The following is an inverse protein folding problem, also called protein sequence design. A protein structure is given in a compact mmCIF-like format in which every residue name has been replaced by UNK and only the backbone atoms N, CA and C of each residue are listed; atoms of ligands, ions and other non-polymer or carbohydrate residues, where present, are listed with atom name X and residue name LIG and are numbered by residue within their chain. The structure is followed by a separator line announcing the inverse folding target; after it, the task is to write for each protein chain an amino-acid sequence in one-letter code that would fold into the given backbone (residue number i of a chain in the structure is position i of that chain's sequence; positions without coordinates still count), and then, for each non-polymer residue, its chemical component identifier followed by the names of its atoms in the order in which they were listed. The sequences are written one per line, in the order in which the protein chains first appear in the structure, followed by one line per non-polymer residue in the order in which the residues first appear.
data_IF_146438213593
#
_entry.id   IF_146438213593
#
_cell.length_a   1.000
_cell.length_b   1.000
_cell.length_c   1.000
_cell.angle_alpha   90.00
_cell.angle_beta   90.00
_cell.angle_gamma   90.00
#
_symmetry.space_group_name_H-M   'P 1'
#
loop_
_entity.id
_entity.type
_entity.pdbx_description
1 polymer ?
#
# COMPACT_ATOMS: atom_id res chain seq x y z
N UNK A 1 -13.82 12.71 29.13
CA UNK A 1 -11.99 12.96 28.60
C UNK A 1 -10.99 11.84 28.57
N UNK A 2 -11.22 10.56 29.65
CA UNK A 2 -10.52 9.34 29.86
C UNK A 2 -10.80 8.68 28.91
N UNK A 3 -12.23 8.30 28.10
CA UNK A 3 -12.27 7.56 27.36
C UNK A 3 -11.98 7.49 25.78
N UNK A 4 -11.74 8.92 25.13
CA UNK A 4 -11.04 8.96 23.82
C UNK A 4 -9.91 8.73 23.95
N UNK A 5 -8.78 9.49 25.35
CA UNK A 5 -7.56 9.00 25.33
C UNK A 5 -6.96 7.70 25.47
N UNK A 6 -7.84 6.59 25.54
CA UNK A 6 -7.78 5.41 25.54
C UNK A 6 -8.10 4.43 24.31
N UNK A 7 -8.83 5.46 23.15
CA UNK A 7 -8.84 4.80 21.95
C UNK A 7 -7.88 5.63 21.04
N UNK A 8 -7.33 6.61 21.22
CA UNK A 8 -6.20 7.12 20.50
C UNK A 8 -4.83 6.45 20.55
N UNK A 9 -4.75 6.23 22.03
CA UNK A 9 -3.51 5.27 22.62
C UNK A 9 -3.25 3.93 21.83
N UNK A 10 -4.63 3.50 22.16
CA UNK A 10 -4.83 1.94 20.97
C UNK A 10 -4.68 2.10 19.59
N UNK A 11 -5.18 2.79 19.67
CA UNK A 11 -4.66 3.36 17.60
C UNK A 11 -3.10 3.40 17.24
N UNK A 12 -2.60 4.46 18.30
CA UNK A 12 -1.28 4.68 17.78
C UNK A 12 -0.13 3.05 18.24
N UNK A 13 -0.36 2.42 19.39
CA UNK A 13 0.13 1.26 19.75
C UNK A 13 0.47 -0.17 18.65
N UNK A 14 -1.46 0.35 18.44
CA UNK A 14 -1.73 -1.01 17.13
C UNK A 14 -1.21 -0.50 15.61
N UNK A 15 -1.03 0.89 15.06
CA UNK A 15 -0.39 1.36 13.80
C UNK A 15 1.11 1.03 14.19
N UNK A 16 1.70 1.24 15.32
CA UNK A 16 3.03 0.95 15.64
C UNK A 16 3.22 -0.55 14.72
N UNK A 17 2.82 -1.60 15.60
CA UNK A 17 2.81 -2.96 15.52
C UNK A 17 2.61 -3.07 14.21
N UNK A 18 1.54 -2.44 13.28
CA UNK A 18 0.98 -2.68 12.27
C UNK A 18 2.32 -1.92 10.91
N UNK A 19 2.50 -1.08 11.18
CA UNK A 19 3.81 -0.60 10.27
C UNK A 19 5.12 -2.00 10.48
N UNK A 20 5.52 -1.71 11.66
CA UNK A 20 6.48 -2.94 11.90
C UNK A 20 6.46 -4.43 10.60
N UNK A 21 5.07 -4.49 11.24
CA UNK A 21 5.16 -5.83 10.52
C UNK A 21 4.75 -5.54 9.04
N UNK A 22 4.51 -4.61 8.42
CA UNK A 22 4.47 -4.06 7.61
C UNK A 22 5.62 -3.76 6.58
N UNK A 23 6.96 -3.69 7.49
CA UNK A 23 7.85 -3.38 6.84
C UNK A 23 8.77 -4.56 7.21
N UNK A 24 9.01 -5.44 7.95
CA UNK A 24 9.17 -6.26 8.35
C UNK A 24 8.94 -7.61 6.87
N UNK A 25 7.46 -7.62 6.16
CA UNK A 25 6.97 -8.44 5.13
C UNK A 25 7.56 -7.81 4.22
N UNK A 26 7.55 -6.44 4.35
CA UNK A 26 7.90 -5.86 2.73
C UNK A 26 9.82 -6.64 2.64
N UNK A 27 10.41 -6.30 3.80
CA UNK A 27 11.91 -6.68 3.52
C UNK A 27 11.90 -8.00 3.23
N UNK A 28 11.60 -9.12 3.96
CA UNK A 28 11.80 -10.66 3.78
C UNK A 28 11.24 -10.72 2.17
N UNK A 29 10.33 -10.31 1.67
CA UNK A 29 9.45 -10.41 0.43
C UNK A 29 11.05 -9.82 -0.68
N UNK A 30 11.38 -8.88 -0.29
CA UNK A 30 12.42 -7.96 -1.65
C UNK A 30 13.44 -8.82 -1.15
N UNK A 31 14.10 -9.38 -0.35
CA UNK A 31 14.91 -10.60 0.11
C UNK A 31 15.02 -12.00 -1.09
N UNK A 32 13.86 -11.89 -1.84
CA UNK A 32 13.41 -13.36 -2.38
C UNK A 32 14.08 -13.10 -4.09
N UNK A 33 15.40 -13.78 -4.48
CA UNK A 33 15.70 -14.01 -5.38
C UNK A 33 15.23 -13.24 -6.67
N UNK A 34 13.62 -14.08 -6.89
CA UNK A 34 13.01 -13.44 -8.31
C UNK A 34 12.59 -12.53 -7.70
N UNK A 35 12.55 -11.17 -6.84
CA UNK A 35 12.14 -9.97 -6.81
C UNK A 35 13.38 -9.47 -7.48
N UNK A 36 14.83 -9.17 -6.74
CA UNK A 36 15.99 -9.08 -8.00
C UNK A 36 15.91 -9.26 -9.04
N UNK A 37 15.96 -10.70 -9.71
CA UNK A 37 15.72 -10.65 -10.99
C UNK A 37 15.12 -10.06 -11.81
N UNK A 38 13.49 -10.26 -11.48
CA UNK A 38 12.44 -9.48 -11.83
C UNK A 38 12.27 -7.91 -12.25
N UNK A 39 12.80 -7.68 -11.13
CA UNK A 39 12.41 -6.03 -11.01
C UNK A 39 13.48 -4.98 -10.18
N UNK A 40 14.92 -5.29 -11.78
CA UNK A 40 16.38 -5.10 -10.86
C UNK A 40 16.32 -3.32 -10.64
N UNK A 41 14.80 -2.65 -11.21
CA UNK A 41 14.73 -0.83 -10.96
C UNK A 41 14.27 -0.96 -10.10
N UNK A 42 13.35 -2.14 -9.42
CA UNK A 42 12.92 -1.58 -7.78
C UNK A 42 11.13 -1.86 -8.19
N UNK A 43 10.89 -2.27 -6.96
CA UNK A 43 8.79 -3.20 -7.08
C UNK A 43 9.59 -4.71 -6.25
N UNK A 44 8.76 -4.88 -5.74
CA UNK A 44 8.76 -6.66 -5.57
C UNK A 44 6.90 -6.92 -5.40
N UNK A 45 7.19 -8.30 -5.42
CA UNK A 45 6.16 -8.76 -5.15
C UNK A 45 5.88 -9.05 -3.81
N UNK A 46 4.84 -8.81 -3.16
CA UNK A 46 4.83 -8.85 -1.31
C UNK A 46 3.45 -8.40 -1.03
N UNK A 47 3.04 -8.96 -0.02
CA UNK A 47 2.41 -8.61 1.47
C UNK A 47 2.18 -7.55 1.99
N UNK A 48 3.49 -6.74 1.90
CA UNK A 48 3.55 -5.41 3.27
C UNK A 48 2.67 -4.49 3.30
N UNK A 49 1.60 -4.03 2.00
CA UNK A 49 0.72 -3.34 2.37
C UNK A 49 -0.79 -3.93 2.90
N UNK A 50 -0.48 -5.10 3.14
CA UNK A 50 -2.13 -5.52 3.93
C UNK A 50 -2.26 -5.32 5.15
N UNK A 51 -1.17 -4.85 5.95
CA UNK A 51 -1.28 -4.56 7.69
C UNK A 51 -1.46 -2.78 7.60
N UNK A 52 -1.25 -2.06 6.33
CA UNK A 52 -1.56 -0.92 6.39
C UNK A 52 -3.34 -0.82 5.67
N UNK A 53 -3.48 -1.57 5.08
CA UNK A 53 -4.73 -1.88 4.68
C UNK A 53 -5.96 -2.52 5.69
N UNK A 54 -5.58 -3.08 6.78
CA UNK A 54 -5.93 -3.62 7.64
C UNK A 54 -6.34 -2.74 8.86
N UNK A 55 -5.23 -2.45 9.15
CA UNK A 55 -5.32 -0.94 9.96
C UNK A 55 -6.20 0.08 9.49
N UNK A 56 -5.94 0.46 8.31
CA UNK A 56 -6.92 1.46 7.96
C UNK A 56 -8.60 1.35 8.04
N UNK A 57 -8.75 -0.44 7.38
CA UNK A 57 -10.25 -0.95 8.03
C UNK A 57 -10.39 -0.64 9.69
N UNK A 58 -9.98 -0.92 10.25
CA UNK A 58 -10.32 -0.86 11.88
C UNK A 58 -10.13 0.57 12.22
N UNK A 59 -9.56 1.81 11.94
CA UNK A 59 -9.30 2.76 12.19
C UNK A 59 -9.57 4.28 11.79
N UNK A 60 -10.18 3.52 10.48
CA UNK A 60 -10.38 4.48 9.45
C UNK A 60 -9.30 5.45 8.81
N UNK A 61 -9.47 5.90 7.85
CA UNK A 61 -8.84 6.36 6.50
C UNK A 61 -7.97 7.56 7.09
N UNK A 62 -8.07 8.26 7.78
CA UNK A 62 -7.43 9.34 8.39
C UNK A 62 -6.36 8.79 9.17
N UNK A 63 -6.47 8.13 10.20
CA UNK A 63 -4.99 7.04 10.61
C UNK A 63 -4.62 6.35 9.80
N UNK A 64 -4.85 4.96 8.55
CA UNK A 64 -4.11 4.92 7.65
C UNK A 64 -3.94 5.47 7.06
N UNK A 65 -4.09 6.89 6.73
CA UNK A 65 -3.49 7.27 5.93
C UNK A 65 -2.06 8.17 6.63
N UNK A 66 -2.15 8.75 7.88
CA UNK A 66 -0.80 9.14 8.55
C UNK A 66 0.01 7.56 8.90
N UNK A 67 -0.18 6.65 8.80
CA UNK A 67 0.26 5.47 9.44
C UNK A 67 1.57 4.72 7.60
N UNK A 68 -0.08 5.18 6.35
CA UNK A 68 0.96 5.30 5.36
C UNK A 68 2.08 6.28 4.99
N UNK A 69 1.94 7.48 5.85
CA UNK A 69 2.85 8.37 6.18
C UNK A 69 3.83 7.96 6.25
N UNK A 70 3.93 7.73 7.60
CA UNK A 70 5.19 7.34 8.52
C UNK A 70 5.60 5.93 7.95
N UNK A 71 4.95 5.50 6.86
CA UNK A 71 5.43 4.24 6.44
C UNK A 71 6.37 4.72 5.16
N UNK A 72 6.17 5.71 4.37
CA UNK A 72 6.71 6.34 3.51
C UNK A 72 7.75 6.58 4.01
N UNK A 73 8.34 7.26 5.06
CA UNK A 73 9.27 7.44 5.51
C UNK A 73 10.49 6.42 5.84
N UNK A 74 9.65 5.58 6.00
CA UNK A 74 10.33 4.56 7.05
C UNK A 74 11.04 3.60 5.12
N UNK A 75 10.34 3.85 4.09
CA UNK A 75 10.92 3.22 3.31
C UNK A 75 11.78 4.13 2.53
N UNK A 76 11.87 5.22 2.70
CA UNK A 76 12.75 5.99 2.00
C UNK A 76 13.79 5.66 2.65
N UNK A 77 14.01 5.92 4.10
CA UNK A 77 15.09 5.52 5.18
C UNK A 77 16.01 4.15 4.38
N UNK A 78 15.06 3.18 4.32
CA UNK A 78 15.58 2.06 3.89
C UNK A 78 16.02 1.59 2.86
N UNK A 79 15.75 2.03 1.96
CA UNK A 79 16.11 2.37 0.20
C UNK A 79 15.60 3.55 -0.61
N UNK A 80 16.09 4.51 -0.45
CA UNK A 80 16.02 5.70 -1.50
C UNK A 80 16.36 5.40 -3.00
N UNK A 81 15.85 5.52 -4.03
CA UNK A 81 16.86 5.10 -5.74
C UNK A 81 16.34 6.64 -6.19
N UNK A 82 17.41 7.05 -6.69
CA UNK A 82 18.01 8.47 -7.27
C UNK A 82 17.58 7.91 -8.54
N UNK A 83 16.73 9.27 -9.07
CA UNK A 83 16.34 8.88 -10.72
C UNK A 83 17.74 8.67 -11.47
N UNK A 84 17.98 8.51 -12.41
CA UNK A 84 19.01 8.71 -13.04
C UNK A 84 19.31 10.36 -13.67
N UNK A 85 18.23 10.84 -13.51
CA UNK A 85 18.30 12.80 -13.99
C UNK A 85 19.37 13.69 -12.97
N UNK A 86 19.62 12.64 -11.81
CA UNK A 86 20.07 13.49 -10.44
C UNK A 86 19.82 14.83 -10.23
N UNK A 87 18.59 15.30 -10.93
CA UNK A 87 18.58 16.92 -10.27
C UNK A 87 17.84 16.53 -9.19
N UNK A 88 18.00 17.63 -7.97
CA UNK A 88 17.00 18.13 -7.33
C UNK A 88 15.45 17.90 -7.32
N UNK A 89 14.87 18.68 -8.08
CA UNK A 89 13.35 18.21 -8.68
C UNK A 89 12.94 16.96 -8.83
N UNK A 90 13.63 16.07 -9.79
CA UNK A 90 14.03 14.92 -9.70
C UNK A 90 13.69 13.99 -8.61
N UNK A 91 14.73 14.11 -7.63
CA UNK A 91 15.03 13.26 -6.07
C UNK A 91 13.49 13.57 -5.45
N UNK A 92 12.95 14.84 -5.56
CA UNK A 92 11.72 15.43 -4.80
C UNK A 92 10.88 14.85 -5.50
N UNK A 93 10.51 15.18 -6.70
CA UNK A 93 9.03 14.43 -7.97
C UNK A 93 9.57 12.61 -7.26
N UNK A 94 10.45 12.04 -7.32
CA UNK A 94 10.69 10.97 -6.91
C UNK A 94 10.20 10.56 -5.34
N UNK A 95 10.65 11.49 -4.59
CA UNK A 95 10.39 10.89 -2.99
C UNK A 95 8.73 11.26 -3.17
N UNK A 96 7.90 12.42 -3.63
CA UNK A 96 6.51 12.57 -3.91
C UNK A 96 5.89 11.36 -4.43
N UNK A 97 6.29 10.64 -5.77
CA UNK A 97 5.23 9.91 -6.56
C UNK A 97 5.57 8.65 -5.72
N UNK A 98 6.77 8.30 -6.10
CA UNK A 98 6.96 6.44 -5.43
C UNK A 98 6.89 5.94 -4.26
N UNK A 99 6.84 7.26 -3.08
CA UNK A 99 6.86 7.11 -1.84
C UNK A 99 5.69 7.50 -1.06
N UNK A 100 5.50 9.32 -1.02
CA UNK A 100 4.49 9.68 0.08
C UNK A 100 3.88 9.71 -0.98
N UNK A 101 3.02 9.75 -1.99
CA UNK A 101 1.55 9.19 -2.52
C UNK A 101 1.52 7.86 -2.32
N UNK A 102 2.53 6.79 -3.11
CA UNK A 102 2.29 6.10 -3.23
C UNK A 102 1.74 4.63 -1.92
N UNK A 103 2.67 5.08 -1.11
CA UNK A 103 2.35 5.13 0.33
C UNK A 103 0.89 5.53 1.18
N UNK A 104 0.38 6.45 1.12
CA UNK A 104 -0.33 7.58 1.92
C UNK A 104 -1.13 6.82 1.25
N UNK A 105 -1.95 6.88 0.03
CA UNK A 105 -3.31 6.47 -0.29
C UNK A 105 -3.47 4.95 -0.07
N UNK A 106 -2.35 4.30 0.03
CA UNK A 106 -2.90 2.97 0.63
C UNK A 106 -3.73 2.77 2.20
N UNK A 107 -3.42 4.01 2.98
CA UNK A 107 -4.39 3.87 4.00
C UNK A 107 -5.83 4.64 3.98
N UNK A 108 -6.09 5.11 2.58
CA UNK A 108 -7.31 5.46 2.27
C UNK A 108 -8.63 4.30 1.62
N UNK A 109 -7.91 2.57 2.07
CA UNK A 109 -8.92 2.05 1.79
C UNK A 109 -10.19 1.89 2.27
N UNK A 110 -10.32 2.01 3.09
CA UNK A 110 -11.78 1.86 4.21
C UNK A 110 -12.20 3.59 3.67
N UNK A 111 -12.19 4.42 2.92
CA UNK A 111 -12.87 5.08 1.96
C UNK A 111 -13.57 4.04 1.15
N UNK A 112 -13.00 3.26 0.12
CA UNK A 112 -13.40 2.85 -0.76
C UNK A 112 -14.20 1.08 -0.40
N UNK A 113 -13.75 0.95 0.48
CA UNK A 113 -14.95 -0.10 0.96
C UNK A 113 -16.23 -0.13 1.84
N UNK A 114 -16.59 1.64 2.22
CA UNK A 114 -17.40 1.59 2.30
C UNK A 114 -18.30 2.05 1.07
N UNK A 115 -18.45 2.47 -0.14
CA UNK A 115 -18.40 2.82 -1.44
C UNK A 115 -19.69 1.08 -1.60
N UNK A 116 -19.24 0.33 -1.09
CA UNK A 116 -19.81 -1.04 -1.69
C UNK A 116 -20.63 -1.38 -0.74
N UNK A 117 -20.97 -1.18 0.57
CA UNK A 117 -21.99 -1.14 1.26
C UNK A 117 -22.04 -1.61 2.44
N UNK A 118 -22.30 -1.89 3.49
CA UNK A 118 -22.07 -2.37 4.67
C UNK A 118 -23.58 -3.12 5.47
N UNK A 119 -24.61 -3.21 4.33
CA UNK A 119 -25.90 -4.05 4.70
C UNK A 119 -25.42 -5.34 5.06
N UNK A 120 -25.26 -6.17 4.53
CA UNK A 120 -24.94 -7.50 4.55
C UNK A 120 -23.53 -7.87 4.35
N UNK A 121 -23.35 -9.65 4.35
CA UNK A 121 -21.43 -9.95 4.82
C UNK A 121 -20.87 -9.87 3.92
N UNK A 122 -21.72 -10.25 2.45
CA UNK A 122 -21.36 -10.02 1.55
C UNK A 122 -20.68 -9.00 0.61
N UNK A 123 -21.59 -7.98 0.64
CA UNK A 123 -21.28 -6.53 0.75
C UNK A 123 -20.20 -5.96 1.19
N UNK A 124 -19.64 -6.40 2.41
CA UNK A 124 -19.17 -6.14 3.43
C UNK A 124 -17.40 -6.60 2.83
N UNK A 125 -17.54 -7.82 3.01
CA UNK A 125 -16.83 -8.77 2.13
C UNK A 125 -15.88 -7.96 0.78
N UNK A 126 -16.63 -8.41 -0.17
CA UNK A 126 -16.36 -7.29 -1.62
C UNK A 126 -15.81 -5.96 -0.87
N UNK A 127 -16.39 -5.22 -0.53
CA UNK A 127 -16.13 -3.75 0.09
C UNK A 127 -13.99 -3.57 0.37
N UNK A 128 -13.99 -4.56 1.45
CA UNK A 128 -13.01 -5.01 1.65
C UNK A 128 -12.00 -5.43 0.67
N UNK A 129 -12.55 -6.51 0.42
CA UNK A 129 -11.48 -7.27 -1.23
C UNK A 129 -11.74 -5.24 -1.92
N UNK A 130 -12.60 -5.19 -2.33
CA UNK A 130 -12.02 -3.97 -3.60
C UNK A 130 -11.69 -2.33 -3.15
N UNK A 131 -11.66 -2.35 -2.11
CA UNK A 131 -11.25 -1.09 -0.83
C UNK A 131 -9.61 -1.26 -1.21
N UNK A 132 -9.21 -2.65 -0.86
CA UNK A 132 -7.79 -3.27 -1.14
C UNK A 132 -7.14 -3.08 -2.73
N UNK A 133 -8.00 -3.54 -3.36
CA UNK A 133 -7.75 -3.63 -4.63
C UNK A 133 -7.76 -2.09 -5.52
N UNK A 134 -9.11 -1.19 -5.12
CA UNK A 134 -8.35 0.11 -5.31
C UNK A 134 -6.95 1.02 -5.14
N UNK A 135 -7.05 0.87 -3.76
CA UNK A 135 -5.95 1.15 -3.27
C UNK A 135 -4.25 1.06 -3.91
N UNK A 136 -4.51 -0.58 -4.24
CA UNK A 136 -3.59 -0.71 -5.15
C UNK A 136 -2.88 -0.34 -6.59
N UNK A 137 -4.21 -0.06 -7.04
CA UNK A 137 -4.71 0.18 -8.24
C UNK A 137 -4.20 1.96 -8.51
N UNK A 138 -4.30 2.41 -7.33
CA UNK A 138 -3.80 4.32 -6.95
C UNK A 138 -2.46 4.21 -6.77
N UNK A 139 -1.92 3.67 -6.04
CA UNK A 139 -0.47 3.06 -5.99
C UNK A 139 0.05 2.85 -7.52
N UNK A 140 -0.25 1.96 -8.17
CA UNK A 140 -0.15 1.86 -8.95
C UNK A 140 0.01 2.91 -10.04
N UNK A 141 -0.89 3.53 -10.00
CA UNK A 141 -0.93 5.07 -11.01
C UNK A 141 0.21 5.75 -11.25
N UNK A 142 0.55 5.93 -9.41
CA UNK A 142 1.72 6.96 -8.75
C UNK A 142 2.82 6.29 -9.12
N UNK A 143 3.37 5.02 -9.25
CA UNK A 143 4.49 4.86 -9.31
C UNK A 143 4.34 4.52 -11.37
N UNK A 144 3.35 4.36 -11.80
CA UNK A 144 3.46 5.05 -13.44
C UNK A 144 3.68 5.78 -13.95
N UNK A 145 3.22 7.15 -13.16
CA UNK A 145 3.51 8.20 -13.10
C UNK A 145 5.04 8.30 -13.12
N UNK A 146 5.55 7.95 -12.15
CA UNK A 146 7.10 8.12 -11.66
C UNK A 146 7.92 7.54 -12.60
N UNK A 147 7.32 6.15 -13.08
CA UNK A 147 8.48 5.58 -13.90
C UNK A 147 8.25 6.48 -15.35
N UNK A 148 7.38 6.84 -16.15
CA UNK A 148 7.19 7.73 -17.46
C UNK A 148 8.33 8.96 -17.07
N UNK A 149 7.77 9.42 -16.19
CA UNK A 149 8.53 10.87 -16.19
C UNK A 149 10.27 10.96 -15.93
N UNK A 150 10.45 10.01 -14.52
CA UNK A 150 11.96 10.22 -13.94
C UNK A 150 12.70 8.53 -14.85
N UNK A 151 12.18 7.55 -15.11
CA UNK A 151 12.79 6.11 -15.35
C UNK A 151 12.64 5.89 -16.70
N UNK A 152 12.30 7.17 -17.71
CA UNK A 152 12.70 6.65 -19.11
C UNK A 152 13.49 5.65 -20.03
N UNK A 153 14.64 6.40 -19.32
CA UNK A 153 16.28 5.70 -19.79
C UNK A 153 16.11 4.63 -19.34
N UNK A 154 15.57 3.97 -19.03
CA UNK A 154 15.32 2.49 -18.19
C UNK A 154 14.53 1.51 -19.36
N UNK A 155 14.16 2.31 -20.18
CA UNK A 155 13.25 1.74 -21.34
C UNK A 155 14.46 0.96 -22.67
N UNK A 156 14.11 -0.05 -23.01
CA UNK A 156 14.71 -0.81 -23.71
C UNK A 156 14.47 0.37 -25.43
N UNK A 157 15.99 0.55 -25.89
CA UNK A 157 16.05 1.37 -27.42
C UNK A 157 14.52 0.53 -28.57
N UNK A 158 13.79 1.95 -28.33
CA UNK A 158 12.70 2.04 -29.37
C UNK A 158 11.54 1.57 -29.29
N UNK A 159 11.57 1.16 -27.46
CA UNK A 159 10.44 1.26 -26.63
C UNK A 159 9.69 2.79 -26.13
N UNK A 160 8.58 3.13 -26.23
CA UNK A 160 8.02 4.29 -25.16
C UNK A 160 8.17 4.17 -23.96
N UNK A 161 8.74 5.14 -23.18
CA UNK A 161 9.29 5.00 -21.67
C UNK A 161 7.57 4.67 -20.56
N UNK A 162 6.71 5.22 -21.48
CA UNK A 162 5.23 5.35 -20.49
C UNK A 162 4.43 3.66 -20.44
N UNK A 163 5.00 3.10 -22.12
CA UNK A 163 4.78 1.85 -22.36
C UNK A 163 5.47 0.78 -21.16
N UNK A 164 6.60 1.10 -21.32
CA UNK A 164 7.48 0.26 -20.14
C UNK A 164 6.93 1.02 -18.76
N UNK A 165 6.85 1.55 -18.33
CA UNK A 165 6.12 2.01 -17.00
C UNK A 165 5.10 1.48 -16.70
N UNK A 166 4.44 1.38 -17.77
CA UNK A 166 3.22 0.74 -17.57
C UNK A 166 3.10 -0.49 -17.39
N UNK A 167 4.37 -1.59 -17.94
CA UNK A 167 4.11 -2.74 -18.24
C UNK A 167 5.26 -3.42 -17.08
N UNK A 168 6.07 -2.75 -17.09
CA UNK A 168 7.17 -2.99 -16.02
C UNK A 168 6.25 -3.07 -14.12
N UNK A 169 5.62 -2.09 -13.80
CA UNK A 169 5.10 -1.53 -12.75
C UNK A 169 3.85 -2.64 -12.31
N UNK A 170 3.32 -3.23 -13.69
CA UNK A 170 2.27 -4.19 -13.95
C UNK A 170 2.76 -5.06 -13.48
N UNK A 171 3.42 -5.65 -13.50
CA UNK A 171 4.21 -6.68 -13.31
C UNK A 171 4.16 -7.40 -11.56
N UNK A 172 4.64 -6.17 -11.29
CA UNK A 172 4.32 -6.56 -9.64
C UNK A 172 3.08 -6.16 -8.64
N UNK A 173 2.65 -4.99 -9.52
CA UNK A 173 1.52 -4.35 -8.55
C UNK A 173 0.12 -5.41 -8.79
N UNK A 174 0.14 -5.70 -9.89
CA UNK A 174 -0.94 -6.96 -10.18
C UNK A 174 -1.15 -7.93 -9.35
N UNK A 175 -0.04 -8.99 -9.04
CA UNK A 175 0.25 -9.77 -8.03
C UNK A 175 -0.03 -9.13 -6.82
N UNK A 176 0.36 -7.79 -6.49
CA UNK A 176 0.33 -7.42 -5.00
C UNK A 176 -1.28 -6.91 -5.03
N UNK A 177 -2.31 -6.28 -5.82
CA UNK A 177 -3.33 -6.47 -5.65
C UNK A 177 -3.98 -7.38 -5.88
N UNK A 178 -4.05 -8.62 -6.35
CA UNK A 178 -4.61 -9.74 -6.15
C UNK A 178 -4.54 -10.17 -4.87
N UNK A 179 -3.36 -10.53 -3.94
CA UNK A 179 -2.57 -11.09 -2.90
C UNK A 179 -3.44 -9.97 -1.94
N UNK A 180 -2.88 -8.79 -1.84
CA UNK A 180 -4.29 -7.72 -0.54
C UNK A 180 -5.19 -8.14 -0.91
N UNK A 181 -6.08 -8.02 -1.84
CA UNK A 181 -7.55 -7.91 -1.84
C UNK A 181 -8.10 -9.68 -1.66
N UNK A 182 -7.38 -10.58 -1.85
CA UNK A 182 -7.85 -11.97 -0.94
C UNK A 182 -7.48 -11.67 0.35
N UNK A 183 -6.69 -11.84 0.58
CA UNK A 183 -6.13 -11.89 2.34
C UNK A 183 -6.94 -10.62 3.15
N UNK A 184 -7.21 -9.15 2.04
CA UNK A 184 -7.96 -8.24 3.16
C UNK A 184 -9.11 -9.02 3.02
N UNK A 185 -10.07 -9.61 2.71
CA UNK A 185 -11.20 -10.35 2.55
C UNK A 185 -11.19 -10.91 3.54
N UNK A 186 -9.98 -12.72 3.56
CA UNK A 186 -9.82 -13.55 4.43
C UNK A 186 -9.61 -12.56 6.16
N UNK A 187 -8.80 -11.66 5.76
CA UNK A 187 -8.30 -11.45 7.64
C UNK A 187 -10.08 -10.34 8.11
N UNK A 188 -10.39 -10.00 7.22
CA UNK A 188 -11.80 -8.98 7.66
C UNK A 188 -12.77 -9.62 7.69
N UNK A 189 -13.48 -11.16 7.26
CA UNK A 189 -14.13 -11.68 7.26
C UNK A 189 -14.99 -11.69 9.12
N UNK A 190 -14.12 -12.00 9.44
CA UNK A 190 -14.16 -12.13 11.12
C UNK A 190 -14.33 -10.88 12.19
N UNK A 191 -14.19 -9.53 11.70
CA UNK A 191 -14.60 -8.38 11.53
C UNK A 191 -16.04 -7.75 12.25
N UNK A 192 -16.19 -7.51 13.32
CA UNK A 192 -17.80 -6.74 13.68
C UNK A 192 -17.65 -5.42 13.13
N UNK A 193 -18.87 -5.61 12.33
CA UNK A 193 -18.53 -4.26 11.61
C UNK A 193 -19.04 -3.32 11.96
N UNK A 194 -19.51 -2.85 13.03
CA UNK A 194 -19.79 -1.84 14.01
C UNK A 194 -18.86 -1.63 14.82
N UNK A 195 -17.62 -2.16 15.18
CA UNK A 195 -16.47 -2.10 16.65
C UNK A 195 -15.93 -2.55 16.02
N UNK A 196 -15.68 -2.96 14.50
CA UNK A 196 -14.29 -3.27 13.90
C UNK A 196 -13.07 -4.26 14.94
N UNK A 197 -13.66 -4.73 15.74
CA UNK A 197 -13.17 -5.65 16.52
C UNK A 197 -13.30 -7.54 16.09
N UNK A 198 -12.52 -8.19 16.36
CA UNK A 198 -13.25 -9.47 15.81
C UNK A 198 -14.02 -10.17 16.61
N UNK A 199 -14.99 -10.47 16.15
CA UNK A 199 -16.19 -10.93 16.94
C UNK A 199 -15.99 -12.40 17.46
N UNK A 200 -16.22 -12.04 18.70
CA UNK A 200 -16.23 -13.48 19.64
C UNK A 200 -16.91 -14.58 18.82
N UNK A 201 -16.04 -15.52 18.85
CA UNK A 201 -16.79 -17.20 17.61
C UNK A 201 -17.33 -17.66 19.34
N UNK A 202 -18.27 -17.52 18.96
CA UNK A 202 -19.31 -18.70 20.53
C UNK A 202 -19.26 -19.83 19.91
#
# INVERSE_FOLDING_TARGET
MKANHKKYLLALVEGAMMLALAWVIDYVCALAPYNAILFPAGGSITIGMLPLVYFAFRHGAIWGMGAGLVFSGLQMLNSFYIPPAQTWWAGLLCGLLDYVIAFTVIGSASLFSKLFGQKNQILRLTGYGMGAVIVCVLRYISSVLSGGILWGSYAPEGMNPWIYSLVYNAGYMLPNAILTGICAVLLCKDLDPKTLRPMKRV
#
